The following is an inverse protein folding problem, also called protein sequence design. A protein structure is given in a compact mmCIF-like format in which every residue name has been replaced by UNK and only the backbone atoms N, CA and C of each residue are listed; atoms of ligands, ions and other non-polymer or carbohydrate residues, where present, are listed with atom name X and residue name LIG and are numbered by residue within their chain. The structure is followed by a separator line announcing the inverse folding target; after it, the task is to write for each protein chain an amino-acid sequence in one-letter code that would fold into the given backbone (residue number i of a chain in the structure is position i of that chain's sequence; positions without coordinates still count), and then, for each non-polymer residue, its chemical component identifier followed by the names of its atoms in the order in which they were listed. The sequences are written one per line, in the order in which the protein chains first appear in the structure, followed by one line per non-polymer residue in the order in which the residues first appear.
data_IF_204197033961
#
_entry.id   IF_204197033961
#
_cell.length_a   1.000
_cell.length_b   1.000
_cell.length_c   1.000
_cell.angle_alpha   90.00
_cell.angle_beta   90.00
_cell.angle_gamma   90.00
#
_symmetry.space_group_name_H-M   'P 1'
#
loop_
_entity.id
_entity.type
_entity.pdbx_description
1 polymer ?
#
# COMPACT_ATOMS: atom_id res chain seq x y z
N UNK A 1 19.49 -53.47 -1.02
CA UNK A 1 18.79 -53.90 0.14
C UNK A 1 18.45 -53.26 1.18
N UNK A 2 17.07 -52.24 1.29
CA UNK A 2 16.42 -51.09 1.81
C UNK A 2 16.92 -50.31 3.24
N UNK A 3 17.29 -49.12 1.99
CA UNK A 3 17.22 -47.99 3.07
C UNK A 3 15.93 -46.94 3.53
N UNK A 4 15.75 -47.05 4.70
CA UNK A 4 14.62 -46.47 5.94
C UNK A 4 14.10 -45.31 5.08
N UNK A 5 13.14 -45.05 4.55
CA UNK A 5 12.69 -43.83 4.24
C UNK A 5 11.65 -43.09 5.60
N UNK A 6 12.63 -41.88 6.46
CA UNK A 6 12.24 -41.45 6.94
C UNK A 6 10.96 -40.10 6.89
N UNK A 7 10.21 -40.51 7.28
CA UNK A 7 9.13 -39.01 6.76
C UNK A 7 9.41 -37.83 7.59
N UNK A 8 9.14 -36.69 6.97
CA UNK A 8 9.25 -35.78 8.35
C UNK A 8 7.60 -35.44 8.55
N UNK A 9 7.80 -35.19 10.01
CA UNK A 9 6.68 -34.98 10.54
C UNK A 9 6.48 -33.65 10.04
N UNK A 10 4.77 -33.25 10.20
CA UNK A 10 3.89 -32.04 9.78
C UNK A 10 4.40 -31.22 10.91
N UNK A 11 5.20 -29.66 10.85
CA UNK A 11 5.39 -28.92 11.69
C UNK A 11 4.43 -27.92 12.13
N UNK A 12 3.73 -28.48 13.79
CA UNK A 12 2.72 -27.55 13.84
C UNK A 12 3.35 -26.15 13.97
N UNK A 13 2.69 -25.31 13.28
CA UNK A 13 3.36 -23.75 13.50
C UNK A 13 2.14 -23.49 14.55
N UNK A 14 2.13 -23.02 15.56
CA UNK A 14 1.36 -21.99 16.41
C UNK A 14 1.21 -20.83 16.52
N UNK A 15 0.03 -20.51 16.54
CA UNK A 15 -0.31 -18.94 16.17
C UNK A 15 0.21 -17.86 17.01
N UNK A 16 0.81 -18.52 17.73
CA UNK A 16 1.74 -17.43 18.31
C UNK A 16 2.96 -16.54 17.32
N UNK A 17 3.69 -17.70 16.96
CA UNK A 17 4.52 -16.54 16.28
C UNK A 17 4.14 -15.73 15.06
N UNK A 18 3.29 -15.72 14.59
CA UNK A 18 2.55 -14.40 13.93
C UNK A 18 2.76 -13.19 14.19
N UNK A 19 2.19 -13.28 15.65
CA UNK A 19 1.96 -11.84 16.36
C UNK A 19 3.53 -11.35 16.97
N UNK A 20 4.54 -12.05 16.75
CA UNK A 20 5.67 -11.57 17.23
C UNK A 20 7.07 -11.31 16.09
N UNK A 21 6.64 -12.07 14.83
CA UNK A 21 7.30 -11.59 13.66
C UNK A 21 6.81 -10.38 13.34
N UNK A 22 5.55 -9.96 13.44
CA UNK A 22 4.75 -8.73 12.89
C UNK A 22 5.44 -7.55 14.01
N UNK A 23 5.58 -7.97 14.92
CA UNK A 23 6.57 -6.98 15.78
C UNK A 23 8.20 -6.16 15.35
N UNK A 24 8.66 -7.39 14.79
CA UNK A 24 10.24 -7.13 14.79
C UNK A 24 10.30 -6.20 13.06
N UNK A 25 9.37 -5.83 12.54
CA UNK A 25 9.33 -5.42 11.11
C UNK A 25 8.36 -4.54 10.98
N UNK A 26 7.50 -4.14 12.06
CA UNK A 26 6.48 -2.80 11.80
C UNK A 26 7.14 -1.42 12.47
N UNK A 27 6.20 -0.70 12.14
CA UNK A 27 6.75 1.14 12.52
C UNK A 27 6.84 0.83 14.28
N UNK A 28 8.19 1.68 14.60
CA UNK A 28 8.25 1.67 15.91
C UNK A 28 6.99 2.24 16.67
N UNK A 29 6.87 2.17 18.21
CA UNK A 29 5.89 3.59 18.69
C UNK A 29 6.35 4.35 18.77
N UNK A 30 7.67 4.98 18.51
CA UNK A 30 8.01 6.25 18.63
C UNK A 30 8.02 6.86 17.35
N UNK A 31 8.30 6.29 16.34
CA UNK A 31 7.77 6.65 15.09
C UNK A 31 6.40 6.96 14.88
N UNK A 32 5.77 5.97 15.20
CA UNK A 32 4.05 6.24 14.94
C UNK A 32 3.94 7.38 15.79
N UNK A 33 4.40 7.59 17.44
CA UNK A 33 4.09 8.85 17.52
C UNK A 33 4.65 9.97 17.10
N UNK A 34 5.41 10.15 16.17
CA UNK A 34 6.20 11.26 15.80
C UNK A 34 5.17 11.42 14.67
N UNK A 35 4.83 10.61 13.64
CA UNK A 35 3.85 10.59 12.59
C UNK A 35 2.52 11.29 12.67
N UNK A 36 1.70 11.12 13.85
CA UNK A 36 0.39 11.35 14.63
C UNK A 36 0.69 12.48 15.21
N UNK A 37 1.99 13.01 15.45
CA UNK A 37 2.10 14.53 15.98
C UNK A 37 2.53 15.47 15.31
N UNK A 38 3.10 14.74 14.14
CA UNK A 38 3.19 16.09 12.61
C UNK A 38 2.08 15.89 12.15
N UNK A 39 1.24 14.84 11.43
CA UNK A 39 0.32 15.02 10.52
C UNK A 39 -0.85 15.08 10.86
N UNK A 40 -1.02 14.80 12.44
CA UNK A 40 -2.28 14.20 12.86
C UNK A 40 -2.78 13.10 13.27
N UNK A 41 -3.42 12.63 13.55
CA UNK A 41 -4.17 10.65 14.56
C UNK A 41 -5.31 10.20 13.01
N UNK A 42 -4.61 9.64 12.48
CA UNK A 42 -5.09 8.81 11.44
C UNK A 42 -6.38 7.83 12.21
N UNK A 43 -7.83 8.07 11.06
CA UNK A 43 -8.63 6.51 10.94
C UNK A 43 -7.85 5.33 11.20
N UNK A 44 -8.48 4.86 11.89
CA UNK A 44 -7.76 2.94 12.14
C UNK A 44 -9.01 2.15 10.90
N UNK A 45 -8.63 1.37 10.79
CA UNK A 45 -9.21 0.10 9.47
C UNK A 45 -8.90 -0.77 9.25
N UNK A 46 -9.65 -1.56 9.43
CA UNK A 46 -9.48 -3.33 8.90
C UNK A 46 -10.11 -3.68 7.92
N UNK A 47 -9.14 -4.55 6.63
CA UNK A 47 -9.53 -4.64 5.45
C UNK A 47 -9.44 -6.26 5.27
N UNK A 48 -10.07 -7.49 4.94
CA UNK A 48 -9.78 -8.62 5.11
C UNK A 48 -9.68 -8.87 3.09
N UNK A 49 -9.13 -9.70 2.44
CA UNK A 49 -8.84 -9.93 1.13
C UNK A 49 -8.50 -11.24 0.78
N UNK A 50 -9.21 -12.24 -0.17
CA UNK A 50 -8.69 -12.74 -0.86
C UNK A 50 -7.99 -12.98 -1.74
N UNK A 51 -6.61 -13.22 -1.98
CA UNK A 51 -5.64 -12.82 -2.99
C UNK A 51 -5.49 -13.99 -3.73
N UNK A 52 -5.32 -14.12 -4.91
CA UNK A 52 -4.70 -14.98 -6.31
C UNK A 52 -3.14 -15.64 -5.64
N UNK A 53 -3.20 -16.71 -6.25
CA UNK A 53 -1.86 -17.24 -5.91
C UNK A 53 -0.80 -16.33 -6.34
N UNK A 54 -0.75 -15.86 -7.53
CA UNK A 54 0.24 -14.94 -8.17
C UNK A 54 0.56 -13.24 -7.46
N UNK A 55 -0.65 -13.32 -6.74
CA UNK A 55 -0.60 -12.28 -5.59
C UNK A 55 0.20 -11.99 -4.73
N UNK A 56 -0.03 -13.40 -4.12
CA UNK A 56 0.59 -14.01 -2.79
C UNK A 56 1.66 -14.09 -3.14
N UNK A 57 2.34 -14.99 -3.90
CA UNK A 57 3.66 -14.72 -4.34
C UNK A 57 4.81 -13.43 -4.18
N UNK A 58 3.98 -12.63 -5.19
CA UNK A 58 4.45 -11.21 -4.99
C UNK A 58 4.79 -10.23 -3.53
N UNK A 59 3.22 -10.68 -2.39
CA UNK A 59 3.52 -10.55 -1.47
C UNK A 59 4.70 -11.26 -0.66
N UNK A 60 4.78 -12.44 -0.29
CA UNK A 60 6.01 -13.04 -0.09
C UNK A 60 7.26 -12.86 -0.42
N UNK A 61 7.34 -12.26 -1.81
CA UNK A 61 8.51 -11.43 -1.98
C UNK A 61 9.04 -10.27 -1.47
N UNK A 62 7.94 -9.61 -0.99
CA UNK A 62 7.95 -8.52 -0.33
C UNK A 62 8.48 -9.01 1.24
N UNK A 63 7.80 -9.89 1.77
CA UNK A 63 7.91 -9.99 2.96
C UNK A 63 9.62 -10.62 3.39
N UNK A 64 9.92 -11.44 2.37
CA UNK A 64 11.18 -12.04 2.33
C UNK A 64 12.63 -10.77 2.58
N UNK A 65 12.09 -8.90 1.54
CA UNK A 65 12.96 -8.26 2.31
C UNK A 65 12.61 -7.18 3.12
N UNK A 66 11.94 -8.28 4.24
CA UNK A 66 11.50 -7.18 5.32
C UNK A 66 10.57 -6.44 5.68
N UNK A 67 9.47 -6.61 4.58
CA UNK A 67 8.53 -5.41 3.98
C UNK A 67 7.13 -5.83 4.27
N UNK A 68 6.92 -5.60 5.64
CA UNK A 68 5.33 -5.57 6.12
C UNK A 68 4.34 -4.42 5.80
N UNK A 69 4.49 -3.32 5.14
CA UNK A 69 3.74 -2.39 5.00
C UNK A 69 4.49 -1.20 3.84
N UNK A 70 3.39 -0.66 3.22
CA UNK A 70 3.36 0.34 2.47
C UNK A 70 3.23 1.88 2.82
N UNK A 71 3.43 2.66 2.35
CA UNK A 71 3.09 4.15 2.56
C UNK A 71 2.25 4.68 1.09
N UNK A 72 1.17 4.98 1.37
CA UNK A 72 0.44 5.70 0.38
C UNK A 72 0.07 7.55 0.08
N UNK A 73 0.66 7.46 -0.65
CA UNK A 73 0.14 9.14 -0.87
C UNK A 73 -0.78 10.13 -1.51
N UNK A 74 -1.97 10.39 -1.48
CA UNK A 74 -2.93 10.70 -1.96
C UNK A 74 -2.51 12.44 -2.60
N UNK A 75 -1.44 12.73 -3.23
CA UNK A 75 -1.08 13.78 -3.71
C UNK A 75 -1.76 14.80 -4.75
N UNK A 76 -2.22 16.11 -4.12
CA UNK A 76 -2.98 16.53 -4.32
C UNK A 76 -2.26 17.45 -5.26
N UNK A 77 -3.10 17.63 -6.68
CA UNK A 77 -2.73 18.35 -7.83
C UNK A 77 -3.98 19.65 -8.02
N UNK A 78 -3.75 20.48 -9.11
CA UNK A 78 -4.67 21.51 -9.10
C UNK A 78 -5.81 21.00 -9.57
N UNK A 79 -7.24 21.67 -9.55
CA UNK A 79 -8.11 21.49 -10.34
C UNK A 79 -9.07 20.33 -9.43
N UNK A 80 -8.76 20.39 -7.87
CA UNK A 80 -9.06 19.24 -7.29
C UNK A 80 -8.81 17.45 -7.99
N UNK A 81 -7.62 17.51 -8.49
CA UNK A 81 -7.39 16.36 -9.25
C UNK A 81 -6.21 15.69 -7.93
N UNK A 82 -6.08 13.99 -8.60
CA UNK A 82 -4.87 13.30 -7.44
C UNK A 82 -4.23 13.27 -8.53
N UNK A 83 -2.70 12.83 -8.15
CA UNK A 83 -1.37 12.58 -8.96
C UNK A 83 -2.15 10.66 -8.49
N UNK A 84 -2.03 9.58 -9.36
CA UNK A 84 -2.09 8.83 -9.28
C UNK A 84 -1.44 7.48 -11.20
N UNK A 85 -1.10 6.44 -10.80
CA UNK A 85 0.34 5.62 -11.40
C UNK A 85 -0.86 4.06 -11.91
N UNK A 86 -0.19 4.01 -12.75
CA UNK A 86 -0.65 2.97 -13.31
C UNK A 86 0.72 1.91 -13.51
N UNK A 87 0.71 0.69 -13.21
CA UNK A 87 1.93 -0.26 -13.37
C UNK A 87 1.61 -1.51 -14.19
N UNK A 88 3.37 -1.63 -15.26
CA UNK A 88 3.29 -2.38 -16.54
C UNK A 88 2.37 -3.74 -16.15
N UNK A 89 2.10 -4.67 -14.99
CA UNK A 89 1.59 -5.45 -15.19
C UNK A 89 0.10 -5.39 -15.32
N UNK A 90 -0.59 -4.27 -14.93
CA UNK A 90 -1.85 -4.15 -15.78
C UNK A 90 -1.77 -2.94 -15.63
N UNK A 91 -0.93 -2.49 -17.18
CA UNK A 91 -1.48 -1.10 -18.21
C UNK A 91 -2.76 -1.39 -19.56
N UNK A 92 -2.53 -0.41 -19.70
CA UNK A 92 -4.00 -0.39 -20.33
C UNK A 92 -5.44 -0.84 -20.08
N UNK A 93 -5.28 -1.40 -18.94
CA UNK A 93 -6.57 -1.71 -18.18
C UNK A 93 -7.68 -0.61 -17.69
N UNK A 94 -7.14 0.64 -17.31
CA UNK A 94 -7.71 1.92 -16.86
C UNK A 94 -8.09 1.78 -15.55
N UNK A 95 -6.99 0.70 -15.03
CA UNK A 95 -7.30 0.92 -13.64
C UNK A 95 -6.25 1.90 -13.37
N UNK A 96 -6.27 2.89 -12.38
CA UNK A 96 -4.90 4.01 -11.37
C UNK A 96 -5.05 3.49 -10.34
N UNK A 97 -3.91 3.97 -9.39
CA UNK A 97 -4.62 3.94 -8.18
C UNK A 97 -3.40 5.06 -7.85
N UNK A 98 -3.40 5.25 -6.34
CA UNK A 98 -2.49 6.43 -5.67
C UNK A 98 -1.23 5.89 -5.92
N UNK A 99 0.05 6.50 -5.74
CA UNK A 99 1.69 6.13 -5.72
C UNK A 99 1.85 5.42 -4.02
N UNK A 100 2.47 4.41 -4.07
CA UNK A 100 2.88 3.78 -2.62
C UNK A 100 4.13 2.88 -3.23
N UNK A 101 5.07 3.08 -2.10
CA UNK A 101 6.23 2.00 -1.90
C UNK A 101 6.04 1.88 -0.62
N UNK A 102 6.96 0.58 0.04
CA UNK A 102 7.60 0.38 0.82
C UNK A 102 8.88 0.78 2.00
N UNK A 103 8.97 1.09 3.11
CA UNK A 103 10.15 1.86 3.64
C UNK A 103 11.08 0.37 3.56
N UNK A 104 12.40 1.01 2.78
CA UNK A 104 13.40 0.34 3.47
C UNK A 104 13.87 0.00 5.02
N UNK A 105 15.12 -1.12 5.33
CA UNK A 105 15.72 -1.33 6.53
C UNK A 105 16.48 0.12 6.63
N UNK A 106 15.42 0.52 7.87
CA UNK A 106 16.11 1.99 8.26
C UNK A 106 15.96 3.31 8.18
N UNK A 107 15.04 2.67 6.88
CA UNK A 107 14.20 4.14 6.72
C UNK A 107 13.02 4.79 7.06
N UNK A 108 12.63 5.56 7.38
CA UNK A 108 11.54 6.40 8.11
C UNK A 108 10.07 6.09 7.00
N UNK A 109 8.71 5.79 7.16
CA UNK A 109 7.70 6.26 6.20
C UNK A 109 7.97 7.60 6.37
N UNK A 110 8.37 8.77 6.37
CA UNK A 110 8.32 9.61 5.74
C UNK A 110 9.41 10.00 4.78
N UNK A 111 10.63 9.49 4.85
CA UNK A 111 11.74 9.50 3.57
C UNK A 111 11.42 8.15 2.79
N UNK A 112 10.67 7.45 3.21
CA UNK A 112 9.88 6.09 2.61
C UNK A 112 9.24 6.93 1.32
N UNK A 113 8.07 7.87 2.19
CA UNK A 113 7.15 8.07 1.30
C UNK A 113 7.71 9.41 0.05
N UNK A 114 8.51 10.13 0.62
CA UNK A 114 9.40 11.04 -0.25
C UNK A 114 9.83 10.61 -1.62
N UNK A 115 10.98 9.18 -1.05
CA UNK A 115 11.55 9.08 -1.87
C UNK A 115 10.78 8.12 -3.11
N UNK A 116 9.69 6.89 -2.45
CA UNK A 116 8.66 6.57 -3.37
C UNK A 116 7.79 7.12 -4.20
N UNK A 117 7.34 8.31 -3.62
CA UNK A 117 6.57 9.40 -4.31
C UNK A 117 7.49 10.19 -5.68
N UNK A 118 8.66 10.24 -5.88
CA UNK A 118 9.49 10.76 -6.31
C UNK A 118 9.74 9.81 -7.47
N UNK A 119 10.09 8.45 -7.13
CA UNK A 119 10.59 7.47 -8.24
C UNK A 119 9.31 7.13 -8.63
N UNK A 120 7.78 7.36 -8.45
CA UNK A 120 7.01 6.59 -8.96
C UNK A 120 6.00 8.04 -10.01
N UNK A 121 6.58 9.01 -9.65
CA UNK A 121 5.65 9.91 -10.14
C UNK A 121 6.45 11.30 -10.80
N UNK A 122 7.57 11.14 -9.98
CA UNK A 122 8.69 12.54 -10.85
C UNK A 122 8.67 13.36 -9.61
N UNK A 123 7.64 13.93 -8.92
CA UNK A 123 7.39 14.44 -7.95
C UNK A 123 8.23 14.80 -6.51
N UNK A 124 8.52 16.05 -6.30
CA UNK A 124 8.92 15.98 -5.04
C UNK A 124 7.45 16.41 -3.92
N UNK A 125 7.28 15.91 -3.16
CA UNK A 125 6.08 16.10 -1.66
C UNK A 125 6.15 16.56 -0.96
N UNK A 126 5.73 17.42 -0.40
CA UNK A 126 5.28 17.27 1.43
C UNK A 126 3.61 16.68 1.91
N UNK A 127 4.76 15.86 2.69
CA UNK A 127 3.08 15.23 3.58
C UNK A 127 2.20 16.22 4.36
N UNK A 128 1.13 16.27 4.57
CA UNK A 128 0.11 17.05 4.67
C UNK A 128 -0.63 16.70 5.98
N UNK A 129 -0.69 15.05 6.07
CA UNK A 129 -2.10 14.74 7.11
C UNK A 129 -1.70 13.21 6.78
N UNK A 130 -1.92 12.72 7.96
CA UNK A 130 -1.74 11.53 7.76
C UNK A 130 -3.43 11.07 8.17
N UNK A 131 -4.30 10.19 7.65
CA UNK A 131 -5.37 9.93 7.12
C UNK A 131 -5.71 8.79 7.61
N UNK A 132 -5.43 7.62 6.83
CA UNK A 132 -5.30 6.32 7.39
C UNK A 132 -4.37 5.51 7.84
N UNK A 133 -4.64 4.46 8.82
CA UNK A 133 -3.66 3.54 9.58
C UNK A 133 -4.55 2.69 9.29
N UNK A 134 -4.33 1.54 7.85
CA UNK A 134 -4.99 0.50 7.57
C UNK A 134 -3.90 -0.97 7.59
N UNK A 135 -4.94 -1.58 8.54
CA UNK A 135 -4.20 -3.15 8.67
C UNK A 135 -5.52 -4.25 7.72
N UNK A 136 -4.13 -4.67 7.26
CA UNK A 136 -4.94 -5.79 5.52
C UNK A 136 -4.24 -6.99 5.86
N UNK A 137 -5.56 -8.04 5.91
CA UNK A 137 -5.13 -9.38 6.27
C UNK A 137 -5.35 -10.11 4.72
N UNK A 138 -4.01 -10.42 4.46
CA UNK A 138 -4.19 -10.93 3.10
C UNK A 138 -4.74 -12.67 3.30
N UNK A 139 -5.44 -12.92 2.41
CA UNK A 139 -5.93 -14.44 2.45
C UNK A 139 -4.96 -15.04 1.72
N UNK A 140 -4.12 -16.05 1.39
CA UNK A 140 -3.59 -16.58 0.57
C UNK A 140 -3.60 -18.26 0.89
N UNK A 141 -4.95 -18.77 0.32
CA UNK A 141 -5.33 -20.69 0.51
C UNK A 141 -5.65 -20.76 2.12
N UNK A 142 -4.59 -21.15 2.76
CA UNK A 142 -5.10 -21.30 3.77
C UNK A 142 -3.90 -20.34 4.99
N UNK A 143 -3.14 -19.29 4.46
CA UNK A 143 -2.66 -18.56 5.34
C UNK A 143 -3.32 -17.44 4.92
N UNK A 144 -2.89 -16.50 5.69
CA UNK A 144 -3.30 -15.26 6.08
C UNK A 144 -1.99 -14.29 6.56
N UNK A 145 -1.73 -13.11 5.80
CA UNK A 145 -0.48 -12.38 5.79
C UNK A 145 -0.92 -11.38 5.98
N UNK A 146 -0.63 -10.41 7.43
CA UNK A 146 -0.43 -9.36 7.96
C UNK A 146 0.21 -8.24 6.93
N UNK A 147 -0.78 -7.31 6.57
CA UNK A 147 -0.18 -6.24 5.68
C UNK A 147 -0.36 -4.52 6.55
N UNK A 148 0.45 -3.77 6.45
CA UNK A 148 -0.16 -2.16 6.78
C UNK A 148 0.49 -1.22 6.07
N UNK A 149 -0.76 -0.38 5.95
CA UNK A 149 -0.41 0.72 4.52
C UNK A 149 -1.01 2.26 5.93
N UNK A 150 0.45 2.51 5.29
CA UNK A 150 0.09 4.15 5.86
C UNK A 150 -0.08 5.36 4.66
N UNK A 151 -1.35 5.67 4.86
CA UNK A 151 -2.13 6.84 4.06
C UNK A 151 -1.95 7.88 4.38
N UNK A 152 -1.15 8.69 3.69
CA UNK A 152 -1.31 10.49 3.12
C UNK A 152 -1.54 11.08 2.86
N UNK A 153 -2.23 12.45 3.06
CA UNK A 153 -2.82 13.51 1.94
C UNK A 153 -1.34 14.31 1.83
N UNK A 154 -0.63 14.22 0.61
CA UNK A 154 0.30 15.26 0.71
C UNK A 154 0.05 16.30 -0.70
N UNK A 155 0.81 17.47 -0.39
CA UNK A 155 0.93 18.69 -1.25
C UNK A 155 2.58 18.39 -2.47
N UNK A 156 2.04 18.40 -3.87
CA UNK A 156 3.24 18.74 -4.66
C UNK A 156 4.36 19.95 -4.08
N UNK A 157 5.47 19.78 -3.94
CA UNK A 157 6.61 20.91 -3.67
C UNK A 157 6.82 21.11 -5.10
N UNK A 158 7.09 20.72 -5.88
CA UNK A 158 8.19 21.16 -7.26
C UNK A 158 8.17 19.25 -8.12
N UNK A 159 8.94 19.29 -9.16
CA UNK A 159 8.89 18.27 -10.56
C UNK A 159 8.04 18.61 -11.45
N UNK A 160 8.61 17.34 -12.28
CA UNK A 160 7.66 16.74 -13.67
C UNK A 160 7.09 15.65 -13.54
N UNK A 161 6.09 15.54 -13.79
CA UNK A 161 4.98 14.20 -13.58
C UNK A 161 5.36 13.37 -14.85
N UNK A 162 6.53 12.75 -14.57
CA UNK A 162 7.28 12.08 -14.82
C UNK A 162 7.98 11.09 -14.22
N UNK A 163 7.82 9.18 -14.64
CA UNK A 163 8.20 8.53 -13.52
C UNK A 163 9.24 8.45 -13.93
N UNK A 164 10.80 8.10 -12.83
CA UNK A 164 11.89 7.92 -12.79
C UNK A 164 12.01 6.43 -12.88
N UNK A 165 11.08 5.65 -12.45
CA UNK A 165 11.27 4.21 -12.39
C UNK A 165 10.39 4.07 -13.51
N UNK A 166 10.83 3.35 -14.39
CA UNK A 166 10.21 3.42 -15.89
C UNK A 166 10.42 1.66 -15.99
N UNK A 167 10.92 0.95 -15.43
CA UNK A 167 10.40 -0.17 -15.14
C UNK A 167 9.49 -1.00 -14.40
N UNK A 168 8.99 0.08 -13.22
CA UNK A 168 7.85 -0.58 -12.32
C UNK A 168 6.60 0.77 -12.78
N UNK A 169 6.73 1.68 -13.24
CA UNK A 169 5.86 2.18 -13.76
C UNK A 169 5.49 2.33 -15.47
N UNK A 170 4.13 2.26 -15.64
CA UNK A 170 3.58 2.27 -17.12
C UNK A 170 3.29 3.75 -17.32
N UNK A 171 2.38 4.27 -16.31
CA UNK A 171 1.78 5.70 -16.94
C UNK A 171 1.30 6.58 -15.42
N UNK A 172 1.76 7.84 -15.06
CA UNK A 172 1.25 8.89 -14.55
C UNK A 172 0.27 9.36 -14.81
N UNK A 173 -0.55 10.10 -14.49
CA UNK A 173 -1.66 10.94 -14.66
C UNK A 173 -2.02 11.48 -13.30
N UNK A 174 -3.55 12.88 -13.64
CA UNK A 174 -3.96 13.29 -12.80
C UNK A 174 -5.39 12.76 -13.18
N UNK A 175 -6.33 12.28 -11.85
CA UNK A 175 -7.75 11.94 -12.18
C UNK A 175 -8.27 12.57 -11.15
N UNK A 176 -9.83 12.71 -11.51
CA UNK A 176 -10.88 13.59 -10.41
C UNK A 176 -11.08 12.42 -9.29
N UNK A 177 -11.54 13.07 -8.15
CA UNK A 177 -12.10 12.28 -6.63
C UNK A 177 -13.33 11.50 -7.58
N UNK A 178 -14.41 11.95 -8.55
CA UNK A 178 -15.19 11.21 -9.27
C UNK A 178 -15.10 9.84 -10.36
N UNK A 179 -13.99 10.42 -11.13
CA UNK A 179 -13.19 9.35 -11.88
C UNK A 179 -12.70 8.04 -10.88
N UNK A 180 -11.92 8.30 -9.92
CA UNK A 180 -11.47 7.34 -8.97
C UNK A 180 -12.59 6.62 -7.69
N UNK A 181 -13.45 7.08 -7.52
CA UNK A 181 -15.00 6.62 -7.07
C UNK A 181 -16.03 6.07 -7.61
N UNK A 182 -15.64 6.43 -9.35
CA UNK A 182 -16.29 6.19 -10.17
C UNK A 182 -15.94 5.01 -11.14
N UNK A 183 -15.56 5.11 -12.51
CA UNK A 183 -15.26 3.81 -13.14
C UNK A 183 -13.72 3.29 -13.02
N UNK A 184 -12.80 4.12 -12.23
CA UNK A 184 -11.68 3.57 -11.68
C UNK A 184 -12.29 2.16 -10.15
N UNK A 185 -12.80 2.89 -9.63
CA UNK A 185 -13.13 1.71 -8.42
C UNK A 185 -14.18 0.52 -9.31
N UNK A 186 -15.08 0.67 -9.84
CA UNK A 186 -15.57 -0.40 -10.91
C UNK A 186 -14.57 -1.35 -11.34
N UNK A 187 -13.71 -0.52 -11.95
CA UNK A 187 -12.62 -1.63 -12.87
C UNK A 187 -11.95 -2.32 -11.55
N UNK A 188 -11.51 -1.62 -10.51
CA UNK A 188 -10.82 -2.40 -9.29
C UNK A 188 -11.64 -3.48 -8.76
N UNK A 189 -13.05 -3.25 -8.90
CA UNK A 189 -13.68 -4.49 -7.91
C UNK A 189 -13.85 -6.04 -8.93
N UNK A 190 -14.02 -5.41 -10.40
CA UNK A 190 -15.11 -6.16 -11.34
C UNK A 190 -13.24 -6.88 -11.88
N UNK A 191 -12.32 -6.55 -11.25
CA UNK A 191 -10.72 -7.15 -11.77
C UNK A 191 -10.39 -8.59 -11.20
N UNK A 192 -11.21 -9.38 -10.46
CA UNK A 192 -10.87 -10.02 -9.24
C UNK A 192 -9.59 -10.54 -8.86
N UNK A 193 -9.42 -9.20 -8.77
CA UNK A 193 -7.66 -8.86 -7.51
C UNK A 193 -7.79 -8.52 -6.37
N UNK A 194 -7.46 -9.61 -5.65
CA UNK A 194 -7.32 -9.27 -3.75
C UNK A 194 -6.76 -7.81 -3.89
N UNK A 195 -5.55 -7.54 -4.24
CA UNK A 195 -5.09 -6.12 -4.08
C UNK A 195 -5.70 -5.10 -4.46
N UNK A 196 -6.42 -5.16 -5.62
CA UNK A 196 -7.24 -3.75 -6.08
C UNK A 196 -8.65 -3.76 -5.17
N UNK A 197 -9.23 -4.54 -4.90
CA UNK A 197 -10.26 -5.08 -3.81
C UNK A 197 -9.84 -4.34 -2.53
N UNK A 198 -8.69 -4.55 -2.24
CA UNK A 198 -8.01 -3.91 -1.23
C UNK A 198 -7.94 -2.11 -1.55
N UNK A 199 -6.89 -1.78 -2.94
CA UNK A 199 -7.03 -0.58 -3.26
C UNK A 199 -8.32 0.32 -3.65
N UNK A 200 -9.51 -0.23 -4.15
CA UNK A 200 -10.61 0.42 -4.14
C UNK A 200 -11.59 0.39 -2.73
N UNK A 201 -11.10 -0.20 -1.65
CA UNK A 201 -11.80 0.18 -0.15
C UNK A 201 -10.91 0.94 0.40
N UNK A 202 -9.15 1.24 0.29
CA UNK A 202 -8.74 2.39 0.65
C UNK A 202 -8.95 3.62 0.70
N UNK A 203 -8.68 3.68 -1.42
CA UNK A 203 -9.44 4.99 -1.73
C UNK A 203 -10.84 5.77 -1.38
N UNK A 204 -11.93 4.37 -0.90
CA UNK A 204 -13.16 5.29 -0.97
C UNK A 204 -13.17 5.77 0.64
N UNK A 205 -12.35 4.94 1.51
CA UNK A 205 -12.14 5.29 2.95
C UNK A 205 -11.31 6.56 2.81
N UNK A 206 -10.13 6.91 2.32
CA UNK A 206 -9.72 7.86 2.29
C UNK A 206 -10.61 9.25 2.27
N UNK A 207 -11.39 9.10 0.41
CA UNK A 207 -11.93 10.28 0.85
C UNK A 207 -13.49 10.70 1.49
N UNK A 208 -13.90 9.71 2.23
CA UNK A 208 -14.64 9.46 3.61
C UNK A 208 -13.59 9.82 4.60
N UNK A 209 -12.46 9.75 5.49
CA UNK A 209 -12.05 10.50 5.85
C UNK A 209 -11.57 12.20 5.72
N UNK A 210 -11.57 12.50 4.09
CA UNK A 210 -11.07 13.75 3.97
C UNK A 210 -12.99 14.13 4.49
N UNK A 211 -14.04 14.08 3.85
CA UNK A 211 -14.81 14.93 4.31
C UNK A 211 -15.21 14.44 5.57
N UNK A 212 -14.83 13.72 6.78
CA UNK A 212 -15.10 13.88 7.89
C UNK A 212 -14.24 14.95 8.57
N UNK A 213 -13.16 14.93 7.94
CA UNK A 213 -11.96 16.02 8.56
C UNK A 213 -12.28 17.58 7.88
N UNK A 214 -13.04 17.52 6.95
CA UNK A 214 -14.05 19.20 6.25
C UNK A 214 -12.07 19.46 5.63
N UNK A 215 -11.76 18.63 5.02
CA UNK A 215 -10.60 19.06 4.20
C UNK A 215 -10.41 18.78 2.24
#
# INVERSE_FOLDING_TARGET
MFVKVCRPQPFLVNGANFALASILNDISDVELKHLIAHYGRPKKLTFKADFQDFECELIRDSQQKGRLHDVTCFIQHQDNGYVVIQKHQYGNSGIYRAPSGGSMSGESIEDAAIREMREETGLEIKLVRFILDLSLYIVCGSETIPWRSFVFLADIIRGEMKPLDTFEIFDVKVLTREQLLGDVDRLMKESGWGGFNYRSFLTREFFKALDELHI
#
